data_IF_057323486875
#
_entry.id   IF_057323486875
#
_cell.length_a   1.000
_cell.length_b   1.000
_cell.length_c   1.000
_cell.angle_alpha   90.00
_cell.angle_beta   90.00
_cell.angle_gamma   90.00
#
_symmetry.space_group_name_H-M   'P 1'
#
loop_
_entity.id
_entity.type
_entity.pdbx_description
1 polymer ?
#
# COMPACT_ATOMS: atom_id res chain seq x y z
N UNK A 1 25.69 7.52 -24.75
CA UNK A 1 27.07 7.47 -26.16
C UNK A 1 28.18 6.66 -25.85
N UNK A 2 27.82 4.96 -26.63
CA UNK A 2 29.38 4.70 -27.19
C UNK A 2 30.07 4.60 -28.35
N UNK A 3 31.16 5.10 -28.63
CA UNK A 3 32.25 4.89 -29.26
C UNK A 3 32.11 5.33 -30.77
N UNK A 4 32.12 6.69 -31.20
CA UNK A 4 32.50 7.59 -32.20
C UNK A 4 34.31 6.89 -32.48
N UNK A 5 34.25 6.55 -33.61
CA UNK A 5 35.26 6.35 -34.42
C UNK A 5 36.27 7.72 -34.70
N UNK A 6 37.12 8.12 -33.89
CA UNK A 6 38.00 9.15 -33.99
C UNK A 6 38.86 9.15 -35.04
N UNK A 7 39.08 8.21 -35.67
CA UNK A 7 40.54 8.16 -36.71
C UNK A 7 39.99 8.69 -38.21
N UNK A 8 41.50 9.96 -38.27
CA UNK A 8 41.48 10.26 -39.68
C UNK A 8 41.70 9.77 -40.93
N UNK A 9 42.17 8.23 -40.99
CA UNK A 9 42.70 7.37 -42.17
C UNK A 9 42.06 7.38 -43.16
N UNK A 10 42.45 7.08 -44.29
CA UNK A 10 42.13 7.18 -46.06
C UNK A 10 41.74 6.13 -45.55
N UNK A 11 40.62 5.97 -47.00
CA UNK A 11 39.44 4.55 -47.01
C UNK A 11 40.57 3.18 -47.46
N UNK A 12 41.20 3.49 -48.14
CA UNK A 12 42.46 2.63 -48.54
C UNK A 12 43.20 1.95 -47.57
N UNK A 13 43.67 2.68 -46.64
CA UNK A 13 44.45 2.58 -45.35
C UNK A 13 43.76 1.86 -44.49
N UNK A 14 42.13 2.30 -44.34
CA UNK A 14 41.47 1.62 -43.39
C UNK A 14 40.70 -0.14 -43.30
N UNK A 15 40.85 0.42 -44.72
CA UNK A 15 40.14 -1.38 -45.31
C UNK A 15 41.20 -2.31 -45.28
N UNK A 16 42.26 -2.06 -45.56
CA UNK A 16 43.58 -2.34 -45.17
C UNK A 16 43.58 -3.08 -43.58
N UNK A 17 43.30 -2.36 -42.94
CA UNK A 17 43.38 -1.79 -40.89
C UNK A 17 45.35 -1.68 -41.52
N UNK A 18 46.06 -0.76 -41.98
CA UNK A 18 47.21 0.02 -42.00
C UNK A 18 47.19 1.34 -41.65
N UNK A 19 48.34 1.48 -41.24
CA UNK A 19 48.11 3.14 -40.60
C UNK A 19 48.50 3.75 -41.86
N UNK A 20 47.44 5.46 -41.55
CA UNK A 20 47.47 6.31 -42.45
C UNK A 20 48.31 7.47 -42.07
N UNK A 21 49.62 8.08 -42.76
CA UNK A 21 50.33 9.49 -42.35
C UNK A 21 48.66 10.17 -42.42
N UNK A 22 48.09 10.69 -42.97
CA UNK A 22 47.21 11.82 -43.77
C UNK A 22 47.65 13.02 -43.93
N UNK A 23 48.41 12.90 -44.81
CA UNK A 23 49.45 13.80 -46.22
C UNK A 23 48.27 13.89 -46.86
N UNK A 24 48.31 15.54 -47.48
CA UNK A 24 47.25 15.70 -48.65
C UNK A 24 48.22 15.85 -49.51
N UNK A 25 47.99 15.71 -50.84
CA UNK A 25 46.31 15.08 -51.37
C UNK A 25 46.31 14.01 -51.29
N UNK A 26 47.55 13.09 -51.15
CA UNK A 26 47.26 11.41 -51.38
C UNK A 26 48.71 11.23 -50.03
N UNK A 27 47.80 10.14 -49.15
CA UNK A 27 48.95 9.60 -48.01
C UNK A 27 50.21 8.71 -48.47
N UNK A 28 51.43 8.61 -48.00
CA UNK A 28 52.90 8.33 -48.56
C UNK A 28 52.47 6.54 -49.37
N UNK A 29 51.54 5.89 -48.52
CA UNK A 29 51.06 4.90 -48.91
C UNK A 29 50.46 4.62 -49.95
N UNK A 30 49.30 5.28 -50.17
CA UNK A 30 48.89 5.66 -51.58
C UNK A 30 49.09 5.61 -52.80
N UNK A 31 50.60 7.08 -52.17
CA UNK A 31 50.91 7.28 -53.40
C UNK A 31 52.31 6.43 -53.91
N UNK A 32 53.03 5.44 -52.72
CA UNK A 32 54.21 4.66 -53.03
C UNK A 32 53.39 3.39 -53.75
N UNK A 33 52.04 2.84 -53.46
CA UNK A 33 51.44 2.12 -54.21
C UNK A 33 50.58 2.26 -55.31
N UNK A 34 50.56 3.27 -55.76
CA UNK A 34 49.27 4.12 -56.64
C UNK A 34 48.09 3.58 -56.76
N UNK A 35 47.12 3.63 -55.61
CA UNK A 35 46.34 3.25 -54.66
C UNK A 35 44.96 5.02 -54.84
N UNK A 36 44.44 5.06 -55.67
CA UNK A 36 43.62 6.28 -54.94
C UNK A 36 43.11 6.55 -53.60
N UNK A 37 43.39 7.67 -52.89
CA UNK A 37 43.48 8.29 -51.67
C UNK A 37 42.41 8.76 -51.33
N UNK A 38 40.98 8.65 -50.88
CA UNK A 38 40.41 8.98 -50.49
C UNK A 38 39.91 9.52 -48.50
N UNK A 39 40.00 10.79 -48.77
CA UNK A 39 39.53 10.96 -47.33
C UNK A 39 40.85 11.11 -46.16
N UNK A 40 42.35 11.66 -47.08
CA UNK A 40 43.15 11.82 -45.65
C UNK A 40 43.29 12.27 -45.30
N UNK A 41 43.46 12.53 -43.71
CA UNK A 41 42.95 13.51 -42.91
C UNK A 41 41.83 14.12 -42.60
N UNK A 42 40.67 13.62 -43.07
CA UNK A 42 39.72 14.22 -43.20
C UNK A 42 38.95 13.23 -41.72
N UNK A 43 37.92 14.17 -40.74
CA UNK A 43 37.29 13.51 -40.17
C UNK A 43 36.02 13.10 -40.67
N UNK A 44 35.92 11.35 -40.20
CA UNK A 44 34.26 11.48 -41.02
C UNK A 44 33.29 10.77 -39.49
N UNK A 45 31.89 11.70 -39.56
CA UNK A 45 30.94 11.35 -38.80
C UNK A 45 30.07 9.84 -39.41
N UNK A 46 29.97 9.34 -38.53
CA UNK A 46 29.02 8.00 -38.83
C UNK A 46 27.70 8.53 -38.02
N UNK A 47 26.36 9.04 -39.26
CA UNK A 47 25.37 9.00 -38.54
C UNK A 47 24.59 8.06 -38.80
N UNK A 48 23.70 7.82 -37.56
CA UNK A 48 22.75 6.78 -37.63
C UNK A 48 21.48 7.45 -38.12
N UNK A 49 21.41 6.74 -39.83
CA UNK A 49 19.88 7.24 -40.02
C UNK A 49 19.13 6.43 -39.45
N UNK A 50 17.99 7.02 -38.38
CA UNK A 50 16.64 6.46 -38.22
C UNK A 50 15.82 6.77 -39.39
N UNK A 51 15.91 5.92 -40.59
CA UNK A 51 14.90 5.54 -41.29
C UNK A 51 13.81 5.75 -41.25
N UNK A 52 12.30 6.25 -41.13
CA UNK A 52 11.14 5.73 -41.60
C UNK A 52 11.29 5.56 -43.05
N UNK A 53 11.03 4.43 -43.66
CA UNK A 53 11.15 3.86 -44.71
C UNK A 53 9.92 2.95 -44.98
N UNK A 54 9.19 3.71 -45.83
CA UNK A 54 8.58 3.13 -47.10
C UNK A 54 9.04 2.92 -48.82
N UNK A 55 9.83 2.05 -48.64
CA UNK A 55 10.60 1.77 -49.46
C UNK A 55 9.94 1.18 -51.00
N UNK A 56 9.87 1.80 -51.92
CA UNK A 56 10.66 1.60 -53.46
C UNK A 56 11.65 0.47 -53.74
N UNK A 57 11.65 0.39 -54.76
CA UNK A 57 11.47 0.66 -56.42
C UNK A 57 11.70 -0.38 -57.48
N UNK A 58 11.36 -0.16 -58.60
CA UNK A 58 11.23 -0.46 -59.64
C UNK A 58 12.11 -1.02 -60.71
N UNK A 59 12.27 -1.73 -61.83
CA UNK A 59 11.43 -3.05 -62.20
C UNK A 59 12.27 -4.39 -63.05
N UNK A 60 11.76 -5.22 -63.31
CA UNK A 60 11.80 -6.65 -64.72
C UNK A 60 12.92 -7.35 -63.58
N UNK A 61 12.76 -8.62 -63.66
CA UNK A 61 12.18 -9.72 -64.97
C UNK A 61 11.71 -10.73 -64.37
N UNK A 62 10.71 -11.89 -65.03
CA UNK A 62 9.69 -12.42 -64.76
C UNK A 62 10.62 -14.04 -64.51
N UNK A 63 9.76 -14.49 -63.10
CA UNK A 63 8.84 -15.79 -63.31
C UNK A 63 8.51 -16.41 -62.02
N UNK A 64 7.16 -16.64 -62.16
CA UNK A 64 6.49 -17.05 -60.97
C UNK A 64 6.68 -17.89 -60.14
N UNK A 65 6.56 -18.34 -58.83
CA UNK A 65 5.85 -19.50 -58.25
C UNK A 65 5.82 -18.84 -56.67
N UNK A 66 4.54 -18.60 -55.99
CA UNK A 66 4.15 -18.09 -55.06
C UNK A 66 4.21 -19.37 -53.63
N UNK A 67 5.16 -19.53 -53.04
CA UNK A 67 5.18 -20.83 -51.59
C UNK A 67 5.25 -19.51 -50.11
N UNK A 68 3.95 -18.98 -49.70
CA UNK A 68 4.29 -18.35 -48.77
C UNK A 68 4.92 -19.18 -46.99
N UNK A 69 5.77 -18.97 -46.92
CA UNK A 69 6.50 -19.60 -45.75
C UNK A 69 6.26 -18.42 -44.50
N UNK A 70 5.56 -18.33 -43.13
CA UNK A 70 4.77 -17.34 -42.75
C UNK A 70 6.15 -16.99 -41.74
N UNK A 71 6.37 -15.36 -41.58
CA UNK A 71 7.28 -15.21 -40.95
C UNK A 71 6.82 -15.37 -39.64
N UNK A 72 7.57 -15.62 -38.54
CA UNK A 72 8.03 -15.64 -37.13
C UNK A 72 7.92 -14.27 -36.72
N UNK A 73 6.87 -13.51 -36.36
CA UNK A 73 7.34 -12.03 -35.85
C UNK A 73 8.84 -12.10 -34.87
N UNK A 74 9.45 -11.31 -35.17
CA UNK A 74 10.87 -11.17 -33.98
C UNK A 74 10.27 -10.30 -33.25
N UNK A 75 10.32 -10.22 -32.12
CA UNK A 75 9.91 -9.62 -30.51
C UNK A 75 10.37 -8.45 -30.78
N UNK A 76 10.29 -7.16 -29.99
CA UNK A 76 10.61 -5.87 -29.86
C UNK A 76 11.50 -6.26 -29.01
N UNK A 77 13.14 -5.55 -28.94
CA UNK A 77 13.53 -5.74 -27.05
C UNK A 77 13.09 -4.96 -26.54
N UNK A 78 12.73 -5.27 -25.52
CA UNK A 78 12.18 -4.91 -24.22
C UNK A 78 13.31 -4.10 -23.49
N UNK A 79 12.70 -2.88 -23.38
CA UNK A 79 13.36 -1.89 -21.83
C UNK A 79 13.07 -2.79 -21.11
N UNK A 80 14.18 -2.21 -19.78
CA UNK A 80 14.24 -2.61 -18.30
C UNK A 80 12.21 -2.51 -18.41
N UNK A 81 12.01 -1.11 -18.45
CA UNK A 81 10.47 -0.51 -18.04
C UNK A 81 9.75 -1.06 -18.70
N UNK A 82 9.86 -1.67 -19.82
CA UNK A 82 8.84 -3.13 -20.76
C UNK A 82 8.67 -4.19 -19.85
N UNK A 83 9.48 -4.56 -19.54
CA UNK A 83 9.57 -5.75 -18.61
C UNK A 83 8.77 -5.83 -17.67
N UNK A 84 9.41 -4.70 -17.03
CA UNK A 84 8.46 -4.64 -15.56
C UNK A 84 7.02 -4.37 -15.12
N UNK A 85 6.56 -3.53 -16.45
CA UNK A 85 5.56 -3.41 -16.99
C UNK A 85 4.58 -4.25 -17.15
N UNK A 86 5.40 -5.47 -18.00
CA UNK A 86 4.39 -6.43 -18.55
C UNK A 86 4.48 -7.36 -17.50
N UNK A 87 5.60 -7.49 -16.51
CA UNK A 87 5.74 -8.35 -14.89
C UNK A 87 4.60 -8.06 -14.43
N UNK A 88 4.69 -6.64 -14.17
CA UNK A 88 3.11 -6.20 -12.99
C UNK A 88 2.16 -6.12 -13.45
N UNK A 89 1.45 -5.51 -14.79
CA UNK A 89 0.18 -6.32 -15.24
C UNK A 89 0.12 -7.88 -15.32
N UNK A 90 0.77 -8.89 -15.50
CA UNK A 90 0.46 -9.96 -14.92
C UNK A 90 -0.02 -10.70 -13.89
N UNK A 91 0.88 -9.52 -13.04
CA UNK A 91 -0.14 -9.85 -11.54
C UNK A 91 -1.29 -9.14 -11.17
N UNK A 92 -1.54 -8.33 -11.94
CA UNK A 92 -2.88 -7.16 -12.12
C UNK A 92 -3.71 -8.24 -12.35
N UNK A 93 -3.69 -8.97 -13.56
CA UNK A 93 -4.56 -10.15 -14.15
C UNK A 93 -5.05 -10.87 -13.00
N UNK A 94 -6.23 -10.74 -12.78
CA UNK A 94 -6.93 -11.74 -11.46
C UNK A 94 -6.97 -12.97 -11.69
N UNK A 95 -6.20 -14.22 -12.03
CA UNK A 95 -7.04 -15.25 -12.27
C UNK A 95 -6.94 -16.35 -11.09
N UNK A 96 -6.45 -15.58 -9.68
CA UNK A 96 -7.58 -16.17 -8.57
C UNK A 96 -8.03 -14.86 -7.68
N UNK A 97 -8.50 -15.07 -7.01
CA UNK A 97 -9.19 -13.78 -6.15
C UNK A 97 -8.74 -14.03 -4.94
N UNK A 98 -8.04 -14.90 -4.70
CA UNK A 98 -7.12 -15.20 -3.12
C UNK A 98 -5.80 -14.12 -3.48
N UNK A 99 -5.26 -14.02 -4.29
CA UNK A 99 -4.03 -13.37 -4.96
C UNK A 99 -4.69 -11.54 -5.37
N UNK A 100 -5.83 -11.42 -5.70
CA UNK A 100 -5.66 -9.96 -6.25
C UNK A 100 -5.25 -8.83 -5.42
N UNK A 101 -4.38 -8.78 -6.31
CA UNK A 101 -3.93 -7.13 -5.84
C UNK A 101 -4.68 -5.59 -5.67
N UNK A 102 -5.11 -5.76 -6.79
CA UNK A 102 -5.94 -4.17 -6.67
C UNK A 102 -7.17 -4.49 -5.44
N UNK A 103 -6.87 -5.58 -4.64
CA UNK A 103 -7.50 -5.17 -3.09
C UNK A 103 -7.25 -4.26 -2.45
N UNK A 104 -5.67 -3.80 -2.71
CA UNK A 104 -5.20 -2.89 -1.88
C UNK A 104 -5.57 -1.40 -2.83
N UNK A 105 -6.22 -1.40 -3.74
CA UNK A 105 -6.57 -0.04 -4.85
C UNK A 105 -7.04 -0.12 -6.34
N UNK A 106 -7.79 0.05 -6.64
CA UNK A 106 -8.34 -0.13 -8.24
C UNK A 106 -7.43 0.75 -9.01
N UNK A 107 -6.69 1.46 -8.64
CA UNK A 107 -5.81 2.80 -9.09
C UNK A 107 -4.52 1.77 -9.23
N UNK A 108 -3.94 0.95 -8.54
CA UNK A 108 -2.99 -0.15 -9.59
C UNK A 108 -2.71 -0.48 -10.44
N UNK A 109 -4.01 -0.32 -11.20
CA UNK A 109 -4.10 -0.80 -12.90
C UNK A 109 -3.78 0.36 -13.52
N UNK A 110 -3.76 1.64 -12.86
CA UNK A 110 -2.86 2.65 -13.67
C UNK A 110 -1.59 2.90 -13.42
N UNK A 111 -0.56 1.97 -12.85
CA UNK A 111 0.62 2.30 -12.44
C UNK A 111 1.14 1.77 -13.71
N UNK A 112 1.01 0.57 -14.45
CA UNK A 112 1.84 0.61 -15.97
C UNK A 112 2.38 1.57 -16.56
N UNK A 113 0.86 2.42 -16.74
CA UNK A 113 0.96 3.68 -18.09
C UNK A 113 2.33 4.47 -17.31
N UNK A 114 2.87 4.53 -16.01
CA UNK A 114 3.54 5.63 -15.12
C UNK A 114 4.90 5.25 -14.93
N UNK A 115 5.20 4.21 -14.99
CA UNK A 115 6.67 3.54 -14.60
C UNK A 115 7.31 4.20 -15.98
N UNK A 116 9.06 4.38 -15.80
CA UNK A 116 9.91 4.95 -16.48
C UNK A 116 9.90 6.16 -15.85
N UNK A 117 8.72 6.98 -15.44
CA UNK A 117 8.63 8.86 -14.84
C UNK A 117 9.38 8.54 -13.61
N UNK A 118 9.35 7.70 -12.45
CA UNK A 118 9.84 7.96 -11.28
C UNK A 118 10.47 6.37 -10.94
N UNK A 119 12.06 6.50 -10.72
CA UNK A 119 12.32 5.81 -9.97
C UNK A 119 12.10 4.97 -8.87
N UNK A 120 11.29 5.42 -7.91
CA UNK A 120 11.05 5.20 -6.38
C UNK A 120 10.06 4.42 -6.79
N UNK A 121 8.87 4.58 -7.97
CA UNK A 121 7.86 4.08 -8.22
C UNK A 121 8.29 2.28 -8.81
N UNK A 122 9.29 2.75 -10.10
CA UNK A 122 9.76 1.92 -10.88
C UNK A 122 10.28 0.30 -9.36
N UNK A 123 11.21 0.59 -8.59
CA UNK A 123 11.74 0.14 -7.83
C UNK A 123 10.67 -0.95 -7.05
N UNK A 124 9.71 0.02 -6.55
CA UNK A 124 8.74 0.17 -5.38
C UNK A 124 8.09 -1.20 -6.40
N UNK A 125 7.57 -0.78 -7.39
CA UNK A 125 7.09 -2.36 -8.38
C UNK A 125 7.11 -3.25 -8.55
N UNK A 126 8.78 -3.41 -9.01
CA UNK A 126 9.52 -4.68 -8.91
C UNK A 126 9.45 -5.45 -7.55
N UNK A 127 9.84 -4.56 -6.31
CA UNK A 127 9.50 -5.26 -5.23
C UNK A 127 8.24 -6.25 -4.53
N UNK A 128 7.23 -5.25 -5.33
CA UNK A 128 5.56 -5.59 -4.56
C UNK A 128 5.28 -7.25 -5.81
N UNK A 129 5.88 -6.42 -7.11
CA UNK A 129 5.67 -7.83 -7.87
C UNK A 129 6.55 -9.07 -7.84
N UNK A 130 8.00 -9.25 -7.06
CA UNK A 130 8.47 -10.53 -6.21
C UNK A 130 7.64 -11.38 -4.92
N UNK A 131 7.22 -9.80 -4.42
CA UNK A 131 6.34 -10.20 -3.47
C UNK A 131 5.15 -10.89 -3.53
N UNK A 132 4.54 -10.37 -4.59
CA UNK A 132 3.08 -11.34 -4.78
C UNK A 132 3.66 -12.59 -5.29
N UNK A 133 5.08 -13.13 -5.98
CA UNK A 133 4.77 -14.39 -6.27
C UNK A 133 4.78 -15.33 -4.39
N UNK A 134 6.17 -14.66 -3.76
CA UNK A 134 6.53 -15.52 -2.77
C UNK A 134 5.66 -15.46 -2.05
N UNK A 135 4.07 -14.83 -1.62
CA UNK A 135 2.73 -14.77 -1.16
C UNK A 135 2.22 -16.26 -1.81
N UNK A 136 2.28 -16.34 -3.13
CA UNK A 136 1.74 -17.31 -4.16
C UNK A 136 2.61 -18.34 -3.71
N UNK A 137 3.56 -18.43 -3.54
CA UNK A 137 4.57 -19.97 -3.33
C UNK A 137 4.39 -20.17 -1.36
N UNK A 138 4.00 -18.99 -0.88
CA UNK A 138 4.16 -19.23 0.65
C UNK A 138 6.57 -19.30 0.65
N UNK A 139 6.86 -18.55 -0.22
CA UNK A 139 8.41 -18.79 -0.19
C UNK A 139 8.85 -17.64 -0.41
N UNK A 140 9.51 -17.16 0.84
CA UNK A 140 10.32 -16.04 1.11
C UNK A 140 11.51 -16.20 -0.06
N UNK A 141 12.05 -14.92 -0.21
CA UNK A 141 13.09 -15.42 -1.35
C UNK A 141 14.43 -13.97 -1.48
N UNK A 142 15.64 -14.30 -1.54
CA UNK A 142 16.61 -13.30 -1.31
C UNK A 142 16.56 -11.68 -2.20
N UNK A 143 16.32 -12.37 -3.06
CA UNK A 143 15.51 -11.51 -4.40
C UNK A 143 14.31 -10.94 -4.29
N UNK A 144 13.55 -10.92 -3.22
CA UNK A 144 12.44 -10.09 -2.80
C UNK A 144 12.90 -9.03 -1.83
N UNK A 145 14.18 -9.47 -0.63
CA UNK A 145 14.92 -8.73 0.35
C UNK A 145 15.61 -7.63 -0.37
N UNK A 146 16.52 -7.94 -1.91
CA UNK A 146 16.98 -7.13 -2.19
C UNK A 146 16.47 -6.03 -3.29
N UNK A 147 15.23 -6.78 -3.85
CA UNK A 147 14.04 -5.16 -4.37
C UNK A 147 13.62 -4.42 -3.35
N UNK A 148 13.31 -4.96 -1.79
CA UNK A 148 12.47 -4.01 -0.93
C UNK A 148 13.78 -3.11 -0.71
N UNK A 149 14.65 -3.66 -0.35
CA UNK A 149 15.88 -2.79 -0.34
C UNK A 149 15.98 -1.61 -0.56
N UNK A 150 16.53 -2.04 -2.32
CA UNK A 150 16.90 -1.45 -3.19
C UNK A 150 15.55 -0.05 -3.42
N UNK A 151 14.29 -0.48 -3.16
CA UNK A 151 13.17 0.20 -3.47
C UNK A 151 13.36 1.15 -2.26
N UNK A 152 12.91 0.96 -0.54
CA UNK A 152 13.61 2.10 0.03
C UNK A 152 14.77 2.79 0.03
N UNK A 153 15.98 2.41 -0.79
CA UNK A 153 16.93 3.48 -0.72
C UNK A 153 16.75 3.91 -2.16
N UNK A 154 15.84 3.98 -2.91
CA UNK A 154 15.42 4.66 -4.34
C UNK A 154 14.45 5.76 -4.03
N UNK A 155 13.40 5.50 -2.74
CA UNK A 155 12.84 5.97 -2.34
C UNK A 155 13.40 7.30 -1.64
N UNK A 156 14.41 6.80 -0.29
CA UNK A 156 15.24 7.79 0.37
C UNK A 156 16.18 8.96 -0.45
N UNK A 157 16.38 8.84 -1.99
CA UNK A 157 17.16 9.98 -2.57
C UNK A 157 15.67 10.31 -3.32
N UNK A 158 14.72 9.79 -3.72
CA UNK A 158 13.78 10.82 -4.29
C UNK A 158 12.59 11.36 -3.33
N UNK A 159 12.80 11.80 -2.21
CA UNK A 159 12.17 12.02 -0.94
C UNK A 159 13.42 13.67 -0.94
N UNK A 160 14.42 13.12 -0.76
CA UNK A 160 15.52 14.41 -0.69
C UNK A 160 15.78 15.17 -2.01
N UNK A 161 15.04 14.90 -3.20
CA UNK A 161 14.81 15.41 -4.26
C UNK A 161 13.87 16.33 -4.72
N UNK A 162 13.91 17.82 -4.60
CA UNK A 162 12.54 18.77 -4.11
C UNK A 162 11.68 18.58 -5.37
N UNK A 163 11.76 18.23 -6.31
CA UNK A 163 10.73 18.08 -7.75
C UNK A 163 10.57 16.66 -7.54
N UNK A 164 10.79 15.69 -6.73
CA UNK A 164 9.97 14.55 -7.13
C UNK A 164 9.80 14.02 -5.48
N UNK A 165 9.69 14.72 -4.37
CA UNK A 165 9.39 14.37 -3.12
C UNK A 165 8.26 14.53 -3.01
N UNK A 166 6.97 15.40 -3.61
CA UNK A 166 5.63 15.55 -3.70
C UNK A 166 5.11 15.52 -5.06
N UNK A 167 5.64 14.56 -5.49
CA UNK A 167 4.44 13.58 -6.78
C UNK A 167 3.69 12.57 -6.02
N UNK A 168 2.92 12.29 -6.74
CA UNK A 168 1.64 10.86 -6.86
C UNK A 168 2.25 9.58 -6.65
N UNK A 169 3.81 10.35 -8.00
CA UNK A 169 4.20 8.64 -8.28
C UNK A 169 5.18 8.47 -7.25
N UNK A 170 5.45 9.03 -6.19
CA UNK A 170 6.39 9.08 -4.70
C UNK A 170 5.54 8.38 -3.73
N UNK A 171 4.15 9.00 -3.96
CA UNK A 171 3.34 8.94 -2.54
C UNK A 171 3.04 7.02 -3.15
N UNK A 172 2.89 6.79 -4.06
CA UNK A 172 2.24 5.54 -4.53
C UNK A 172 3.64 4.58 -3.87
N UNK A 173 5.09 5.01 -4.40
CA UNK A 173 6.10 4.09 -3.93
C UNK A 173 5.76 4.23 -2.28
N UNK A 174 5.64 4.86 -2.06
CA UNK A 174 5.60 5.02 -0.61
C UNK A 174 4.29 3.46 -0.22
N UNK A 175 3.37 3.68 -0.55
CA UNK A 175 2.46 3.13 -0.12
C UNK A 175 2.31 1.33 -0.88
N UNK A 176 3.29 1.56 -2.02
CA UNK A 176 3.49 -0.17 -2.76
C UNK A 176 5.01 -0.65 -1.79
N UNK A 177 5.23 0.46 -0.75
CA UNK A 177 6.34 0.09 0.23
C UNK A 177 5.55 -0.88 1.55
N UNK A 178 4.66 0.18 1.83
CA UNK A 178 4.00 -0.51 2.81
C UNK A 178 3.09 -1.76 3.07
N UNK A 179 2.82 -2.14 1.61
CA UNK A 179 2.40 -3.40 1.40
C UNK A 179 3.24 -4.33 1.14
N UNK A 180 4.46 -4.15 0.54
CA UNK A 180 5.47 -5.42 0.59
C UNK A 180 6.09 -5.21 1.95
N UNK A 181 5.76 -4.41 3.17
CA UNK A 181 6.67 -4.28 4.42
C UNK A 181 5.42 -5.47 5.51
N UNK A 182 4.24 -5.26 4.62
CA UNK A 182 3.22 -6.16 5.44
C UNK A 182 3.34 -7.78 5.29
N UNK A 183 4.15 -7.60 4.43
CA UNK A 183 4.06 -9.48 3.57
C UNK A 183 5.73 -10.02 4.04
N UNK A 184 6.49 -9.41 4.11
CA UNK A 184 8.05 -9.62 4.36
C UNK A 184 8.67 -9.34 5.61
N UNK A 185 7.92 -8.51 6.26
CA UNK A 185 8.46 -7.77 7.98
C UNK A 185 8.02 -9.20 8.72
N UNK A 186 9.22 -9.17 10.04
CA UNK A 186 9.33 -10.15 10.68
C UNK A 186 8.77 -9.67 11.94
N UNK A 187 8.54 -10.50 13.00
CA UNK A 187 8.26 -10.28 14.39
C UNK A 187 8.70 -9.12 15.23
N UNK A 188 10.08 -9.45 14.86
CA UNK A 188 11.09 -8.67 15.62
C UNK A 188 11.15 -7.33 15.13
N UNK A 189 10.53 -6.97 13.78
CA UNK A 189 10.49 -5.68 13.07
C UNK A 189 10.14 -4.66 14.23
N UNK A 190 10.87 -3.24 14.27
CA UNK A 190 9.81 -2.34 14.66
C UNK A 190 9.29 -1.92 13.96
N UNK A 191 7.65 -1.26 14.65
CA UNK A 191 6.83 -0.93 13.36
C UNK A 191 7.45 0.24 13.35
N UNK A 192 7.79 0.44 12.39
CA UNK A 192 8.15 2.08 11.41
C UNK A 192 7.16 2.34 10.88
N UNK A 193 6.94 3.54 12.07
CA UNK A 193 5.63 4.96 11.40
C UNK A 193 5.77 4.78 10.03
N UNK A 194 5.62 4.08 9.16
CA UNK A 194 5.29 5.39 7.69
C UNK A 194 4.27 6.01 7.78
N UNK A 195 2.96 6.10 8.16
CA UNK A 195 1.70 6.77 8.47
C UNK A 195 2.54 8.29 8.98
N UNK A 196 3.09 8.28 9.78
CA UNK A 196 3.10 9.78 10.07
C UNK A 196 4.35 10.54 8.95
N UNK A 197 5.03 9.70 7.89
CA UNK A 197 5.65 10.08 6.87
C UNK A 197 4.98 10.59 6.00
N UNK A 198 3.92 9.69 5.89
CA UNK A 198 2.79 9.87 5.06
C UNK A 198 1.69 10.85 4.90
N UNK A 199 1.47 10.88 6.39
CA UNK A 199 0.78 11.86 6.79
C UNK A 199 1.53 13.20 6.10
N UNK A 200 2.38 13.62 6.86
CA UNK A 200 3.18 14.79 6.30
C UNK A 200 2.84 14.58 4.85
N UNK A 201 2.92 14.01 3.96
CA UNK A 201 3.43 14.51 2.38
C UNK A 201 1.99 14.69 1.94
N UNK A 202 0.76 13.64 2.14
CA UNK A 202 -0.60 13.95 1.99
C UNK A 202 -1.19 15.35 2.53
N UNK A 203 -0.54 15.82 3.76
CA UNK A 203 -1.19 17.58 4.05
C UNK A 203 -0.18 18.08 2.98
N UNK A 204 0.98 17.85 2.49
CA UNK A 204 1.15 19.08 1.48
C UNK A 204 0.73 18.70 0.38
N UNK A 205 0.55 17.27 -0.75
CA UNK A 205 -0.70 16.69 -1.33
C UNK A 205 -2.06 17.99 -1.38
N UNK A 206 -2.26 17.80 -0.49
CA UNK A 206 -3.54 18.56 -0.58
C UNK A 206 -3.54 20.02 -0.69
N UNK A 207 -2.41 20.42 -1.23
CA UNK A 207 -2.39 21.97 -1.05
C UNK A 207 -1.94 22.16 -2.71
N UNK A 208 -1.87 20.78 -3.32
CA UNK A 208 -1.38 20.54 -5.22
C UNK A 208 -2.21 20.31 -5.58
N UNK A 209 -3.67 20.71 -5.94
CA UNK A 209 -5.07 20.74 -6.28
C UNK A 209 -4.79 18.70 -7.13
N UNK A 210 -4.47 17.84 -6.18
CA UNK A 210 -4.40 16.39 -7.31
C UNK A 210 -5.68 15.74 -7.48
N UNK A 211 -6.46 16.28 -9.14
CA UNK A 211 -7.37 15.71 -9.45
C UNK A 211 -7.56 14.57 -10.19
N UNK A 212 -6.75 13.71 -10.55
CA UNK A 212 -6.96 12.49 -11.18
C UNK A 212 -7.56 11.44 -10.48
N UNK A 213 -7.97 10.66 -11.26
CA UNK A 213 -9.00 9.21 -10.68
C UNK A 213 -7.67 8.71 -10.20
N UNK A 214 -6.76 8.46 -10.53
CA UNK A 214 -5.70 7.77 -9.79
C UNK A 214 -4.91 8.02 -8.27
N UNK A 215 -5.08 9.40 -8.58
CA UNK A 215 -4.91 10.34 -7.33
C UNK A 215 -5.52 10.08 -6.39
N UNK A 216 -7.26 10.29 -6.56
CA UNK A 216 -8.09 10.23 -5.82
C UNK A 216 -8.31 8.29 -5.15
N UNK A 217 -8.30 7.66 -6.19
CA UNK A 217 -8.66 6.22 -5.84
C UNK A 217 -7.05 5.65 -4.59
N UNK A 218 -5.88 6.46 -5.06
CA UNK A 218 -4.95 6.09 -4.05
C UNK A 218 -5.06 6.58 -2.75
N UNK A 219 -5.08 7.77 -2.95
CA UNK A 219 -5.38 8.77 -1.33
C UNK A 219 -6.53 7.63 -0.50
N UNK A 220 -7.55 7.71 -1.16
CA UNK A 220 -8.75 6.93 -0.49
C UNK A 220 -8.32 5.45 0.45
N UNK A 221 -7.81 4.61 -0.62
CA UNK A 221 -6.68 3.84 -0.52
C UNK A 221 -5.80 3.67 1.32
N UNK A 222 -4.86 5.04 1.01
CA UNK A 222 -3.92 5.52 1.70
C UNK A 222 -4.60 5.42 3.21
N UNK A 223 -5.59 6.38 3.24
CA UNK A 223 -6.75 6.51 4.57
C UNK A 223 -7.10 6.01 5.45
N UNK A 224 -7.26 4.31 4.83
CA UNK A 224 -7.58 3.14 5.53
C UNK A 224 -6.69 2.76 6.29
N UNK A 225 -5.37 2.71 5.42
CA UNK A 225 -3.85 1.81 6.27
C UNK A 225 -3.86 3.10 7.15
N UNK A 226 -3.66 4.59 7.20
CA UNK A 226 -3.72 5.31 8.17
C UNK A 226 -4.13 5.41 8.88
N UNK A 227 -5.53 5.06 9.00
CA UNK A 227 -6.89 5.10 10.56
C UNK A 227 -6.34 3.92 11.03
N UNK A 228 -6.31 2.94 10.48
CA UNK A 228 -5.30 1.45 11.29
C UNK A 228 -4.53 2.13 12.20
N UNK A 229 -3.74 2.23 11.49
CA UNK A 229 -1.95 3.07 12.50
C UNK A 229 -2.37 4.11 13.46
N UNK A 230 -3.09 4.81 13.28
CA UNK A 230 -3.66 5.65 13.96
C UNK A 230 -4.29 5.41 15.10
N UNK A 231 -4.63 3.85 15.66
CA UNK A 231 -4.89 3.19 16.56
C UNK A 231 -3.92 3.85 18.22
N UNK A 232 -2.60 3.10 17.30
CA UNK A 232 -1.50 3.17 18.02
C UNK A 232 -0.74 4.55 17.98
N UNK A 233 -0.82 4.58 17.14
CA UNK A 233 0.18 5.97 16.73
C UNK A 233 -0.28 7.36 17.17
N UNK A 234 -0.72 8.19 18.06
CA UNK A 234 -1.22 9.11 18.57
C UNK A 234 -0.73 10.55 17.44
N UNK A 235 0.28 10.32 16.83
CA UNK A 235 1.04 11.96 15.86
C UNK A 235 0.50 11.66 14.90
N UNK A 236 -0.19 10.68 14.34
CA UNK A 236 -0.86 11.13 12.68
C UNK A 236 -2.53 11.60 13.13
N UNK A 237 -2.75 12.71 12.92
CA UNK A 237 -3.57 13.14 12.51
C UNK A 237 -4.45 13.37 11.42
N UNK A 238 -5.17 12.64 11.47
CA UNK A 238 -6.34 12.69 10.10
C UNK A 238 -7.08 13.48 9.84
N UNK A 239 -7.53 14.33 11.42
CA UNK A 239 -9.02 15.38 10.81
C UNK A 239 -8.97 16.11 9.27
N UNK A 240 -7.80 17.11 9.58
CA UNK A 240 -7.71 17.67 8.61
C UNK A 240 -7.58 17.46 6.98
N UNK A 241 -6.89 16.17 6.62
CA UNK A 241 -6.39 15.83 5.69
C UNK A 241 -7.67 15.26 4.71
N UNK A 242 -8.68 14.11 6.00
CA UNK A 242 -9.83 13.57 5.69
C UNK A 242 -10.75 14.65 5.06
N UNK A 243 -11.09 15.41 5.94
CA UNK A 243 -12.06 16.40 5.69
C UNK A 243 -11.68 17.06 4.38
N UNK A 244 -10.65 17.70 4.19
CA UNK A 244 -10.09 18.41 2.62
C UNK A 244 -10.51 17.00 1.52
N UNK A 245 -9.83 15.86 1.94
CA UNK A 245 -9.92 14.66 0.88
C UNK A 245 -11.85 14.26 0.45
N UNK A 246 -12.55 13.90 1.61
CA UNK A 246 -13.79 13.92 1.43
C UNK A 246 -14.32 14.84 0.77
N UNK A 247 -13.94 16.00 0.55
CA UNK A 247 -14.88 17.70 0.57
C UNK A 247 -14.33 17.33 -1.22
N UNK A 248 -12.88 17.32 -1.01
CA UNK A 248 -12.04 17.05 -2.61
C UNK A 248 -12.88 15.88 -3.32
N UNK A 249 -13.38 14.87 -3.19
CA UNK A 249 -13.40 13.62 -3.75
C UNK A 249 -14.77 12.69 -3.45
N UNK A 250 -15.38 13.16 -2.95
CA UNK A 250 -16.64 12.59 -2.66
C UNK A 250 -17.44 13.26 -1.37
N UNK A 251 -18.89 13.72 -1.96
CA UNK A 251 -20.44 13.90 -1.11
C UNK A 251 -20.66 12.39 -0.62
N UNK A 252 -21.08 12.67 0.75
CA UNK A 252 -21.89 11.52 1.28
C UNK A 252 -22.64 11.18 0.29
N UNK A 253 -22.52 9.85 -0.21
CA UNK A 253 -23.53 9.02 -0.65
C UNK A 253 -24.83 9.86 -0.10
N UNK A 254 -25.90 9.95 -1.23
CA UNK A 254 -27.31 10.30 -0.78
C UNK A 254 -28.17 9.23 0.16
N UNK A 255 -28.23 9.25 1.52
CA UNK A 255 -28.59 8.20 2.60
C UNK A 255 -27.74 7.47 3.57
N UNK A 256 -26.42 7.98 2.80
CA UNK A 256 -25.36 7.02 3.62
C UNK A 256 -24.91 8.21 5.43
N UNK A 257 -25.19 7.68 6.61
CA UNK A 257 -24.83 8.48 7.37
C UNK A 257 -23.69 7.67 8.03
N UNK A 258 -23.15 6.79 7.56
CA UNK A 258 -21.34 6.73 7.79
C UNK A 258 -20.70 7.12 6.87
N UNK A 259 -19.54 8.41 7.48
CA UNK A 259 -18.67 8.33 6.42
C UNK A 259 -16.88 7.88 6.46
N UNK A 260 -16.33 8.47 5.89
CA UNK A 260 -14.82 7.75 5.93
C UNK A 260 -14.51 9.17 7.30
N UNK A 261 -14.74 10.07 6.93
CA UNK A 261 -14.54 11.22 7.72
C UNK A 261 -15.07 10.74 9.47
N UNK A 262 -15.66 10.54 9.59
CA UNK A 262 -16.56 10.09 10.75
C UNK A 262 -16.01 8.89 11.23
N UNK A 263 -15.46 8.02 10.42
CA UNK A 263 -14.78 6.46 11.01
C UNK A 263 -13.25 7.12 11.65
N UNK A 264 -12.87 7.72 10.95
CA UNK A 264 -11.50 8.13 10.98
C UNK A 264 -11.19 9.18 12.39
N UNK A 265 -12.38 9.33 13.41
CA UNK A 265 -12.31 10.31 14.09
C UNK A 265 -12.55 8.69 15.69
N UNK A 266 -12.80 7.67 15.42
CA UNK A 266 -12.85 6.60 16.72
C UNK A 266 -11.73 6.48 16.76
N UNK A 267 -10.48 6.52 15.82
CA UNK A 267 -9.42 6.80 17.32
C UNK A 267 -8.56 8.01 18.38
N UNK A 268 -9.29 9.35 17.32
CA UNK A 268 -9.49 10.58 18.60
C UNK A 268 -10.04 9.69 20.00
N UNK A 269 -11.18 9.34 19.59
CA UNK A 269 -12.34 9.17 20.86
C UNK A 269 -11.56 7.86 21.81
N UNK A 270 -11.41 6.83 21.23
CA UNK A 270 -10.50 6.05 21.95
C UNK A 270 -9.53 6.99 22.77
N UNK A 271 -8.87 7.78 22.71
CA UNK A 271 -7.39 8.57 23.20
C UNK A 271 -8.39 9.16 24.30
N UNK A 272 -9.45 10.36 23.65
CA UNK A 272 -10.10 10.91 24.96
C UNK A 272 -11.43 11.04 25.14
N UNK A 273 -11.63 9.52 25.41
CA UNK A 273 -13.21 9.13 25.52
C UNK A 273 -14.02 9.87 26.21
N UNK A 274 -13.85 10.10 27.64
CA UNK A 274 -14.54 11.41 28.21
C UNK A 274 -14.54 12.88 27.79
N UNK A 275 -14.19 13.06 26.79
CA UNK A 275 -15.14 14.42 26.36
C UNK A 275 -15.99 14.56 24.43
N UNK A 276 -15.54 12.83 24.64
CA UNK A 276 -16.17 12.57 23.11
C UNK A 276 -17.17 11.34 23.50
N UNK A 277 -17.82 11.57 24.45
CA UNK A 277 -18.96 10.15 25.21
C UNK A 277 -20.12 10.39 24.01
N UNK A 278 -20.41 11.50 24.01
CA UNK A 278 -21.74 11.96 23.40
C UNK A 278 -22.03 12.15 21.47
N UNK A 279 -20.22 12.00 21.02
CA UNK A 279 -20.13 11.57 19.96
C UNK A 279 -19.54 10.16 19.20
N UNK A 280 -19.35 9.41 20.42
CA UNK A 280 -18.87 8.08 20.44
C UNK A 280 -20.70 7.36 19.99
N UNK A 281 -21.36 8.19 21.14
CA UNK A 281 -22.83 7.39 20.69
C UNK A 281 -23.63 7.65 19.23
N UNK A 282 -23.34 9.08 19.03
CA UNK A 282 -24.12 9.62 17.81
C UNK A 282 -23.28 9.05 16.89
N UNK A 283 -22.14 8.25 17.01
CA UNK A 283 -21.63 7.64 15.79
C UNK A 283 -21.90 6.35 15.50
N UNK A 284 -22.00 5.60 16.94
CA UNK A 284 -22.40 4.12 17.05
C UNK A 284 -23.98 4.11 16.36
N UNK A 285 -24.66 5.06 17.08
CA UNK A 285 -26.22 4.88 16.24
C UNK A 285 -26.17 5.16 15.01
N UNK A 286 -25.78 5.93 13.91
CA UNK A 286 -25.41 6.03 12.41
C UNK A 286 -24.70 4.65 11.63
N UNK A 287 -23.72 4.31 12.58
CA UNK A 287 -23.31 2.85 12.35
C UNK A 287 -24.45 2.12 12.19
N UNK A 288 -25.21 1.49 13.41
CA UNK A 288 -26.08 0.40 13.64
C UNK A 288 -27.34 0.95 12.23
N UNK A 289 -27.14 2.55 11.76
CA UNK A 289 -28.66 2.21 10.85
C UNK A 289 -28.34 1.94 9.33
N UNK A 290 -26.80 1.95 9.10
CA UNK A 290 -26.33 1.85 7.64
C UNK A 290 -25.67 0.23 7.76
N UNK A 291 -25.24 -0.60 8.81
CA UNK A 291 -24.79 -1.63 8.95
C UNK A 291 -25.58 -2.90 8.81
N UNK A 292 -26.78 -2.75 8.37
CA UNK A 292 -28.08 -3.98 7.78
C UNK A 292 -27.90 -3.74 6.22
N UNK A 293 -27.64 -2.26 5.98
CA UNK A 293 -27.67 -2.21 4.51
C UNK A 293 -26.83 -2.72 4.24
N UNK A 294 -25.35 -2.57 4.70
CA UNK A 294 -24.04 -3.06 4.08
C UNK A 294 -24.16 -4.81 4.08
N UNK A 295 -24.54 -5.53 5.37
CA UNK A 295 -25.06 -6.80 5.21
C UNK A 295 -25.82 -7.09 4.20
N UNK A 296 -26.81 -6.59 3.98
CA UNK A 296 -27.75 -7.00 2.96
C UNK A 296 -27.01 -6.88 1.27
N UNK A 297 -26.18 -6.17 1.32
CA UNK A 297 -25.67 -5.61 0.06
C UNK A 297 -24.57 -6.67 -0.12
N UNK A 298 -24.04 -7.16 0.83
CA UNK A 298 -23.10 -8.36 0.88
C UNK A 298 -23.68 -9.25 1.03
N UNK A 299 -24.96 -10.29 1.17
CA UNK A 299 -25.66 -11.14 1.45
C UNK A 299 -25.86 -11.17 -0.17
N UNK A 300 -26.42 -10.01 -0.96
CA UNK A 300 -26.81 -10.21 -2.36
C UNK A 300 -25.87 -10.78 -3.07
N UNK A 301 -24.56 -10.84 -2.99
CA UNK A 301 -22.96 -11.06 -3.71
C UNK A 301 -23.01 -11.99 -3.62
N UNK A 302 -23.77 -12.93 -2.33
CA UNK A 302 -22.98 -14.54 -2.03
C UNK A 302 -23.54 -15.02 -2.98
N UNK A 303 -24.76 -15.33 -4.12
CA UNK A 303 -25.10 -15.87 -4.90
C UNK A 303 -23.94 -15.52 -6.17
N UNK A 304 -22.96 -14.42 -6.23
CA UNK A 304 -22.45 -14.54 -8.07
C UNK A 304 -20.83 -14.32 -6.82
N UNK A 305 -20.43 -15.43 -6.23
CA UNK A 305 -19.16 -15.21 -4.93
C UNK A 305 -18.24 -14.73 -6.56
N UNK A 306 -17.59 -13.88 -5.99
CA UNK A 306 -16.64 -13.06 -6.78
C UNK A 306 -15.50 -12.08 -6.28
N UNK A 307 -15.23 -11.43 -6.93
CA UNK A 307 -14.37 -9.66 -6.32
C UNK A 307 -15.20 -8.90 -5.62
N UNK A 308 -16.69 -8.80 -6.55
CA UNK A 308 -17.72 -7.42 -5.95
C UNK A 308 -17.69 -8.20 -4.04
N UNK A 309 -18.23 -9.69 -4.27
CA UNK A 309 -18.76 -10.00 -2.63
C UNK A 309 -17.57 -10.35 -1.85
N UNK A 310 -16.18 -10.48 -2.47
CA UNK A 310 -15.14 -10.26 -1.21
C UNK A 310 -14.77 -8.88 -0.98
N UNK A 311 -15.10 -7.81 -1.95
CA UNK A 311 -14.84 -6.38 -1.64
C UNK A 311 -15.82 -6.15 -0.37
N UNK A 312 -17.36 -6.32 -1.03
CA UNK A 312 -18.56 -5.71 -0.11
C UNK A 312 -18.65 -6.76 1.78
N UNK A 313 -17.82 -7.60 1.39
CA UNK A 313 -17.03 -8.56 3.14
C UNK A 313 -15.97 -7.61 3.24
N UNK A 314 -14.90 -7.25 2.89
CA UNK A 314 -14.33 -6.68 3.28
C UNK A 314 -14.32 -5.15 3.80
N UNK A 315 -15.34 -4.70 3.20
CA UNK A 315 -16.41 -3.36 3.68
C UNK A 315 -16.96 -3.72 5.38
N UNK A 316 -17.89 -4.58 4.93
CA UNK A 316 -18.68 -5.01 6.16
C UNK A 316 -17.84 -5.08 7.56
N UNK A 317 -17.26 -6.35 7.05
CA UNK A 317 -16.02 -6.57 8.23
C UNK A 317 -15.73 -5.69 8.96
N UNK A 318 -14.94 -4.61 7.99
CA UNK A 318 -14.15 -3.76 8.64
C UNK A 318 -14.94 -2.74 9.44
N UNK A 319 -16.20 -1.89 9.07
CA UNK A 319 -17.11 -1.45 9.39
C UNK A 319 -17.58 -2.06 10.45
N UNK A 320 -17.98 -3.69 11.15
CA UNK A 320 -18.21 -4.18 12.13
C UNK A 320 -17.18 -4.31 12.77
N UNK A 321 -15.85 -4.36 12.67
CA UNK A 321 -14.85 -4.39 13.40
C UNK A 321 -14.72 -3.17 14.17
N UNK A 322 -15.07 -2.26 13.49
CA UNK A 322 -15.04 -0.53 14.11
C UNK A 322 -15.85 -0.35 15.38
N UNK A 323 -17.33 -0.98 14.63
CA UNK A 323 -18.53 -1.04 15.19
C UNK A 323 -18.32 -1.75 17.24
N UNK A 324 -17.65 -3.03 17.06
CA UNK A 324 -16.89 -4.00 18.15
C UNK A 324 -16.55 -2.81 18.84
N UNK A 325 -15.12 -2.01 18.58
CA UNK A 325 -14.36 -1.17 19.49
C UNK A 325 -15.13 -0.16 19.77
N UNK A 326 -16.00 0.76 19.27
CA UNK A 326 -16.81 1.67 19.52
C UNK A 326 -17.77 1.42 20.55
N UNK A 327 -18.95 0.48 20.78
CA UNK A 327 -19.47 -0.93 21.30
C UNK A 327 -18.29 -1.12 22.64
N UNK A 328 -17.54 -1.77 22.65
CA UNK A 328 -16.83 -2.25 24.05
C UNK A 328 -16.05 -0.66 24.66
N UNK A 329 -16.23 0.58 24.04
CA UNK A 329 -16.12 1.83 24.54
C UNK A 329 -16.98 2.15 25.41
N UNK A 330 -18.02 2.05 24.71
CA UNK A 330 -19.48 2.30 25.22
C UNK A 330 -20.09 1.63 26.34
N UNK A 331 -19.70 0.49 26.26
CA UNK A 331 -20.02 -0.49 27.26
C UNK A 331 -19.22 -0.09 28.97
N UNK A 332 -18.24 1.02 28.80
CA UNK A 332 -17.44 0.76 29.93
C UNK A 332 -17.71 2.23 30.59
N UNK A 333 -18.33 3.04 29.59
CA UNK A 333 -19.53 4.30 30.24
C UNK A 333 -21.17 3.51 30.39
N UNK A 334 -21.28 2.60 30.09
CA UNK A 334 -22.63 2.18 30.93
C UNK A 334 -22.91 0.34 30.33
N UNK A 335 -22.57 0.33 31.70
CA UNK A 335 -21.84 -1.29 31.80
C UNK A 335 -23.35 -2.15 31.91
N UNK A 336 -24.48 -1.55 32.47
CA UNK A 336 -25.50 -2.04 32.67
C UNK A 336 -26.21 -1.78 31.31
N UNK A 337 -26.21 -1.13 30.37
CA UNK A 337 -26.97 -1.29 28.79
C UNK A 337 -27.24 -2.32 28.61
N UNK A 338 -27.80 -3.24 28.26
CA UNK A 338 -28.49 -4.23 28.37
C UNK A 338 -28.46 -4.18 26.45
N UNK A 339 -28.55 -3.23 25.73
CA UNK A 339 -28.71 -3.22 24.56
C UNK A 339 -26.97 -3.27 24.02
N UNK A 340 -26.06 -2.70 24.47
CA UNK A 340 -24.96 -2.69 24.10
C UNK A 340 -24.84 -4.64 24.00
N UNK A 341 -24.47 -4.80 25.26
CA UNK A 341 -24.45 -6.30 25.81
C UNK A 341 -25.24 -7.32 24.31
N UNK A 342 -26.11 -7.07 24.10
CA UNK A 342 -26.79 -8.15 23.24
C UNK A 342 -26.09 -7.42 21.81
N UNK A 343 -25.94 -6.21 21.80
CA UNK A 343 -25.44 -6.03 20.34
C UNK A 343 -24.20 -6.53 20.19
N UNK A 344 -23.23 -6.71 21.05
CA UNK A 344 -21.53 -7.39 21.47
C UNK A 344 -21.65 -8.82 21.16
N UNK A 345 -22.92 -9.44 21.42
CA UNK A 345 -23.56 -10.94 21.47
C UNK A 345 -23.44 -10.96 19.99
N UNK A 346 -24.06 -10.30 19.10
CA UNK A 346 -24.97 -10.35 18.07
C UNK A 346 -23.45 -10.13 16.83
N UNK A 347 -22.40 -9.42 17.33
CA UNK A 347 -21.33 -9.15 16.77
C UNK A 347 -20.14 -10.29 16.61
N UNK A 348 -20.30 -10.65 18.07
CA UNK A 348 -19.39 -12.16 18.11
C UNK A 348 -19.63 -12.88 16.75
N UNK A 349 -20.62 -13.56 16.91
CA UNK A 349 -21.81 -14.40 16.18
C UNK A 349 -21.31 -14.33 15.03
N UNK A 350 -21.63 -12.87 14.73
CA UNK A 350 -21.34 -12.46 12.70
C UNK A 350 -20.12 -12.18 12.13
N UNK A 351 -19.30 -12.05 13.45
CA UNK A 351 -17.59 -12.08 13.15
C UNK A 351 -17.35 -13.16 12.58
N UNK A 352 -17.57 -14.14 13.59
CA UNK A 352 -16.97 -15.70 13.54
C UNK A 352 -17.96 -16.11 12.29
N UNK A 353 -18.84 -15.79 12.00
CA UNK A 353 -19.52 -16.38 10.37
C UNK A 353 -19.23 -15.93 9.51
N UNK A 354 -18.31 -14.51 9.72
CA UNK A 354 -17.66 -13.73 8.09
C UNK A 354 -16.32 -14.51 8.24
N UNK A 355 -15.80 -14.62 9.01
CA UNK A 355 -14.38 -15.60 9.48
C UNK A 355 -14.23 -16.57 8.45
N UNK A 356 -15.50 -17.63 8.98
CA UNK A 356 -15.65 -18.94 8.01
C UNK A 356 -16.05 -18.41 6.38
N UNK A 357 -16.94 -17.67 6.50
CA UNK A 357 -16.91 -17.15 5.26
C UNK A 357 -16.11 -16.59 4.34
N UNK A 358 -15.02 -16.22 4.58
CA UNK A 358 -13.96 -15.09 4.04
C UNK A 358 -13.03 -16.21 3.83
N UNK A 359 -12.83 -17.89 4.08
CA UNK A 359 -11.69 -18.54 3.66
C UNK A 359 -11.59 -18.91 2.52
N UNK A 360 -12.57 -19.06 1.63
CA UNK A 360 -12.64 -19.09 -0.33
C UNK A 360 -11.71 -17.56 -0.74
N UNK A 361 -11.53 -16.79 0.29
CA UNK A 361 -10.75 -15.31 -0.21
C UNK A 361 -9.28 -15.14 0.09
N UNK A 362 -9.13 -16.32 1.10
CA UNK A 362 -7.38 -16.12 2.04
C UNK A 362 -6.34 -16.40 0.66
N UNK A 363 -5.15 -15.76 0.87
CA UNK A 363 -4.54 -14.84 1.87
C UNK A 363 -4.83 -13.38 2.02
N UNK A 364 -4.60 -12.67 0.31
CA UNK A 364 -4.94 -11.28 0.60
C UNK A 364 -6.33 -10.75 0.47
N UNK A 365 -7.32 -11.37 0.23
CA UNK A 365 -8.78 -10.45 -0.01
C UNK A 365 -9.51 -11.20 1.38
N UNK A 366 -9.39 -12.07 2.09
CA UNK A 366 -9.70 -12.10 3.41
C UNK A 366 -8.14 -11.31 4.51
N UNK A 367 -7.49 -10.53 4.39
CA UNK A 367 -6.56 -9.95 4.69
C UNK A 367 -7.03 -8.87 6.05
N UNK A 368 -8.40 -8.55 5.86
CA UNK A 368 -8.80 -7.41 7.18
C UNK A 368 -9.28 -8.37 8.11
N UNK A 369 -9.69 -9.57 7.76
CA UNK A 369 -10.13 -10.47 9.02
C UNK A 369 -9.70 -10.29 10.12
N UNK A 370 -8.82 -10.92 10.11
CA UNK A 370 -7.78 -10.79 11.33
C UNK A 370 -7.59 -9.54 11.98
N UNK A 371 -8.02 -8.21 11.71
CA UNK A 371 -8.02 -6.83 12.18
C UNK A 371 -9.44 -7.04 12.55
N UNK A 372 -11.17 -7.47 12.89
CA UNK A 372 -11.84 -7.77 12.71
C UNK A 372 -11.65 -9.29 14.13
N UNK A 373 -11.00 -9.90 13.79
CA UNK A 373 -10.91 -10.71 14.88
C UNK A 373 -10.08 -10.33 16.42
N UNK A 374 -9.37 -10.08 16.19
CA UNK A 374 -8.27 -8.84 16.64
C UNK A 374 -8.82 -7.68 18.09
N UNK A 375 -10.30 -7.60 16.91
CA UNK A 375 -11.21 -6.53 17.77
C UNK A 375 -12.03 -6.69 18.34
N UNK A 376 -12.48 -7.95 17.99
CA UNK A 376 -13.68 -9.04 18.89
C UNK A 376 -12.69 -9.79 19.83
N UNK A 377 -11.59 -10.41 19.85
CA UNK A 377 -10.82 -10.39 20.96
C UNK A 377 -11.11 -9.72 22.44
N UNK A 378 -10.60 -8.26 21.92
CA UNK A 378 -10.59 -7.07 22.74
C UNK A 378 -11.26 -7.18 23.29
N UNK A 379 -12.78 -6.95 22.89
CA UNK A 379 -14.23 -6.43 23.19
C UNK A 379 -14.58 -7.55 24.12
N UNK A 380 -14.31 -8.71 23.73
CA UNK A 380 -14.46 -10.39 24.86
C UNK A 380 -14.33 -10.65 26.04
N UNK A 381 -15.27 -10.52 26.72
CA UNK A 381 -14.90 -10.93 28.29
C UNK A 381 -15.19 -11.76 28.37
N UNK A 382 -16.04 -13.01 27.91
CA UNK A 382 -16.16 -14.40 28.66
C UNK A 382 -15.18 -15.13 27.89
N UNK A 383 -14.54 -16.17 28.63
CA UNK A 383 -13.81 -16.91 28.35
C UNK A 383 -13.66 -18.03 27.46
N UNK A 384 -14.90 -18.72 27.07
CA UNK A 384 -15.38 -19.50 25.90
C UNK A 384 -15.15 -19.03 24.57
N UNK A 385 -15.92 -17.66 24.61
CA UNK A 385 -15.70 -17.13 23.49
C UNK A 385 -14.27 -17.27 23.25
N UNK A 386 -13.79 -16.28 24.10
CA UNK A 386 -12.57 -16.25 24.02
C UNK A 386 -11.38 -17.12 23.29
N UNK A 387 -11.89 -18.55 23.58
CA UNK A 387 -11.29 -19.77 22.97
C UNK A 387 -11.55 -19.57 21.41
N UNK A 388 -12.87 -19.83 21.59
CA UNK A 388 -12.76 -19.90 19.85
C UNK A 388 -12.14 -18.73 18.81
N UNK A 389 -12.31 -17.26 19.74
CA UNK A 389 -11.80 -16.42 19.31
C UNK A 389 -10.14 -16.13 18.78
N UNK A 390 -9.61 -16.70 19.73
CA UNK A 390 -8.10 -17.10 19.61
C UNK A 390 -7.86 -18.03 18.40
N UNK A 391 -8.64 -19.80 18.68
CA UNK A 391 -8.33 -20.36 17.76
C UNK A 391 -8.78 -19.97 16.60
N UNK A 392 -9.82 -19.07 15.72
CA UNK A 392 -9.89 -18.45 14.84
C UNK A 392 -8.98 -17.31 14.13
N UNK A 393 -8.56 -16.66 15.31
CA UNK A 393 -6.85 -15.89 14.65
C UNK A 393 -6.03 -16.62 14.33
N UNK A 394 -5.19 -18.26 15.45
CA UNK A 394 -4.63 -19.03 14.75
C UNK A 394 -4.33 -19.56 13.11
N UNK A 395 -5.85 -19.92 12.83
CA UNK A 395 -5.95 -19.82 11.50
C UNK A 395 -5.82 -19.02 10.77
N UNK A 396 -5.72 -17.65 10.51
CA UNK A 396 -5.79 -16.62 10.34
C UNK A 396 -3.79 -16.34 10.45
N UNK A 397 -3.74 -16.96 11.04
CA UNK A 397 -2.18 -16.62 11.78
C UNK A 397 -1.19 -17.02 10.20
N UNK A 398 -1.65 -18.31 10.43
CA UNK A 398 -1.05 -18.64 9.22
C UNK A 398 -0.87 -19.20 7.82
N UNK A 399 -1.91 -17.94 7.22
CA UNK A 399 -1.69 -17.00 6.46
C UNK A 399 -0.32 -15.69 6.38
N UNK A 400 0.20 -15.04 7.60
CA UNK A 400 1.03 -14.39 7.44
C UNK A 400 1.77 -14.89 8.77
N UNK A 401 2.29 -15.64 9.13
CA UNK A 401 3.27 -16.41 9.97
C UNK A 401 3.98 -15.11 11.06
N UNK A 402 4.48 -14.32 10.73
CA UNK A 402 5.48 -12.96 11.28
C UNK A 402 4.17 -12.13 11.39
N UNK A 403 3.43 -12.02 11.47
CA UNK A 403 2.08 -10.97 12.01
C UNK A 403 1.43 -10.71 13.30
N UNK A 404 1.77 -9.98 14.42
CA UNK A 404 1.50 -10.04 15.42
C UNK A 404 0.26 -9.42 15.77
N UNK A 405 -0.31 -10.26 15.55
CA UNK A 405 -2.01 -9.71 15.17
C UNK A 405 -2.45 -9.96 16.75
N UNK A 406 -2.04 -11.39 17.95
CA UNK A 406 -2.67 -11.26 19.63
C UNK A 406 -1.70 -9.77 20.16
N UNK A 407 -0.81 -9.43 19.53
CA UNK A 407 0.04 -8.44 20.56
C UNK A 407 -1.15 -7.28 20.45
N UNK A 408 -1.55 -7.08 19.26
CA UNK A 408 -2.84 -6.13 18.65
C UNK A 408 -3.81 -6.38 19.55
N UNK A 409 -4.14 -7.23 19.58
CA UNK A 409 -5.24 -7.93 20.21
C UNK A 409 -4.93 -7.27 21.82
N UNK A 410 -4.17 -7.44 22.64
CA UNK A 410 -3.60 -7.39 23.55
C UNK A 410 -3.45 -6.27 23.87
N UNK A 411 -2.88 -5.25 23.05
CA UNK A 411 -2.77 -3.62 23.31
C UNK A 411 -4.25 -2.98 23.29
N UNK A 412 -4.87 -3.56 22.49
CA UNK A 412 -5.89 -2.72 22.19
C UNK A 412 -6.94 -3.41 23.48
N UNK A 413 -7.44 -4.21 23.76
CA UNK A 413 -7.68 -4.89 24.98
C UNK A 413 -7.32 -3.82 26.63
N UNK A 414 -6.16 -3.76 26.13
CA UNK A 414 -5.26 -2.66 27.81
C UNK A 414 -5.73 -1.13 27.20
N UNK A 415 -5.92 -1.11 26.28
CA UNK A 415 -6.65 0.65 26.02
C UNK A 415 -8.09 0.59 25.96
N UNK A 416 -8.60 -0.11 25.78
CA UNK A 416 -10.16 -0.48 26.19
C UNK A 416 -10.49 -0.56 28.05
N UNK A 417 -9.53 -1.13 28.58
CA UNK A 417 -9.76 -1.40 30.00
C UNK A 417 -8.83 -0.13 30.89
N UNK A 418 -8.29 0.74 30.11
CA UNK A 418 -7.75 2.20 31.00
C UNK A 418 -9.28 3.00 30.54
N UNK A 419 -10.14 2.94 29.45
CA UNK A 419 -10.90 3.56 29.43
C UNK A 419 -12.45 3.11 30.73
N UNK A 420 -12.21 1.60 30.97
CA UNK A 420 -13.20 1.10 31.92
C UNK A 420 -12.89 1.95 33.31
N UNK A 421 -11.51 1.61 33.36
CA UNK A 421 -10.58 2.72 34.85
C UNK A 421 -11.18 3.92 34.66
N UNK A 422 -10.70 4.75 33.55
CA UNK A 422 -11.16 5.96 33.86
C UNK A 422 -12.70 6.42 34.22
N UNK A 423 -13.49 5.63 33.57
CA UNK A 423 -14.60 5.70 33.75
C UNK A 423 -15.52 5.60 35.44
N UNK A 424 -14.67 4.46 35.55
CA UNK A 424 -15.07 4.26 37.03
C UNK A 424 -14.66 4.94 38.42
N UNK A 425 -13.62 5.55 38.41
CA UNK A 425 -12.75 6.36 39.37
C UNK A 425 -13.84 8.13 39.04
N UNK A 426 -14.37 8.58 37.96
CA UNK A 426 -15.34 9.27 38.02
C UNK A 426 -16.73 9.46 38.69
N UNK A 427 -17.11 7.89 38.42
CA UNK A 427 -18.27 7.71 39.12
C UNK A 427 -17.99 7.64 40.63
N UNK A 428 -17.27 7.05 41.19
CA UNK A 428 -16.85 7.02 42.31
C UNK A 428 -16.66 8.53 42.78
N UNK A 429 -15.88 9.35 42.31
CA UNK A 429 -15.41 10.91 42.64
C UNK A 429 -17.07 11.43 42.71
N UNK A 430 -18.05 11.11 41.96
CA UNK A 430 -19.36 12.31 41.70
C UNK A 430 -20.16 11.21 42.48
N UNK A 431 -19.82 9.99 43.13
CA UNK A 431 -20.55 9.49 44.13
C UNK A 431 -19.93 9.76 45.70
N UNK A 432 -18.85 9.93 45.87
CA UNK A 432 -17.98 10.35 46.46
C UNK A 432 -18.26 12.07 46.64
N UNK A 433 -18.87 12.66 46.40
CA UNK A 433 -18.74 14.10 46.29
C UNK A 433 -19.88 14.17 47.06
N UNK A 434 -20.62 13.74 48.45
CA UNK A 434 -21.56 13.55 49.40
C UNK A 434 -20.49 12.77 50.57
N UNK A 435 -19.77 13.97 50.78
CA UNK A 435 -19.31 13.35 52.75
C UNK A 435 -18.29 12.31 52.94
N UNK A 436 -17.66 12.44 53.01
CA UNK A 436 -16.67 12.44 54.50
C UNK A 436 -14.60 12.42 54.14
N UNK A 437 -14.18 13.68 54.09
CA UNK A 437 -13.09 13.49 53.82
C UNK A 437 -12.35 12.69 55.09
N UNK A 438 -11.31 11.41 54.59
CA UNK A 438 -10.65 10.14 55.48
C UNK A 438 -9.54 11.05 54.73
N UNK A 439 -8.66 11.31 55.58
CA UNK A 439 -7.39 12.02 55.28
C UNK A 439 -6.21 10.27 56.47
N UNK A 440 -5.68 9.79 55.40
CA UNK A 440 -5.14 8.76 55.99
C UNK A 440 -3.39 9.46 55.67
N UNK A 441 -2.87 8.91 57.14
CA UNK A 441 -1.61 10.23 57.21
C UNK A 441 -0.03 9.04 57.07
N UNK A 442 0.00 8.52 55.96
CA UNK A 442 1.34 8.30 55.47
C UNK A 442 2.12 8.92 53.62
N UNK A 443 1.41 9.53 53.15
CA UNK A 443 1.63 10.80 52.07
C UNK A 443 3.06 10.03 51.29
N UNK A 444 2.94 8.60 50.81
CA UNK A 444 3.76 7.86 49.79
C UNK A 444 3.22 7.90 48.27
N UNK A 445 3.69 8.57 47.31
CA UNK A 445 3.74 8.14 46.07
C UNK A 445 4.13 7.08 45.56
N UNK A 446 3.86 6.29 44.75
CA UNK A 446 4.59 5.09 44.30
C UNK A 446 4.51 5.32 42.85
N UNK A 447 5.51 5.66 42.29
CA UNK A 447 6.69 5.51 41.48
C UNK A 447 5.77 4.86 40.40
N UNK A 448 5.52 6.11 39.15
CA UNK A 448 5.90 5.70 37.71
C UNK A 448 6.80 4.52 36.91
N UNK A 449 6.54 3.74 36.57
CA UNK A 449 7.48 2.67 35.12
C UNK A 449 7.61 3.72 34.20
N UNK A 450 8.70 3.91 33.89
CA UNK A 450 9.57 4.86 32.80
C UNK A 450 8.94 4.71 31.71
N UNK A 451 8.53 6.06 31.23
CA UNK A 451 8.55 6.42 29.49
C UNK A 451 9.99 6.13 28.79
N UNK A 452 9.79 4.75 27.84
CA UNK A 452 10.89 4.53 27.18
C UNK A 452 10.67 5.50 26.02
N UNK A 453 11.84 6.27 26.15
CA UNK A 453 12.04 7.66 24.80
C UNK A 453 12.47 6.32 24.02
N UNK A 454 11.77 6.54 22.45
CA UNK A 454 12.06 6.23 21.25
C UNK A 454 13.15 7.49 20.76
N UNK A 455 14.44 7.09 21.21
CA UNK A 455 15.34 7.90 20.66
C UNK A 455 15.59 7.90 19.28
N UNK A 456 15.40 9.47 18.60
CA UNK A 456 15.67 9.11 17.04
C UNK A 456 16.97 8.92 16.72
N UNK A 457 17.24 7.91 15.64
CA UNK A 457 18.72 7.98 15.12
C UNK A 457 18.33 8.45 14.08
N UNK A 458 19.00 9.92 13.27
CA UNK A 458 19.25 10.22 11.74
C UNK A 458 20.62 9.93 11.92
N UNK A 459 21.08 8.88 11.16
CA UNK A 459 22.76 9.04 10.70
C UNK A 459 22.66 8.52 9.38
#
# INVERSE_FOLDING_TARGET
MPGVPSGRGCDGCRKQKKKCDQIKPACSRCRRLKLICIGSGERRFKFHAQMVVPGSTRPKTVQDTVFTVAEIPRSPSSSQTTTAASAFVSVLEVTDLRFDLTYFGAFLKGIPSRLGTNSALDASVKAVTIAHQCIHTRRQSWELYDAYVEALKTLRICLNTHDKSQTPNTLCAIYLIMICQGWIGQRDDQFMGHGEAVTHLLNEAALEDWHGAFEKEMLLSLCVVLIAESFDNPRIKLETLLWTLTMAYGPPRPNENITLYKLARIPTYLRDPLTHFLDMQTLYRDILIDLPKLRAAQSTLTTMPGKHHAQAQALYGTILALTVILNAALRAFEPFDLRLGEDAAMFHVEIVLLAEQANPYRPLAAGYMPLCIVALWAATTDTVDRVVVEQTLADYQTDFEDARWMDMAKWLKGRLGRIRRQVAVLTVEEAGGSGCEVVDANGRDLGEPGTMQRQCCVM
#
